data_IF_783078866036
#
_entry.id   IF_783078866036
#
_cell.length_a   1.000
_cell.length_b   1.000
_cell.length_c   1.000
_cell.angle_alpha   90.00
_cell.angle_beta   90.00
_cell.angle_gamma   90.00
#
_symmetry.space_group_name_H-M   'P 1'
#
loop_
_entity.id
_entity.type
_entity.pdbx_description
1 polymer ?
#
# COMPACT_ATOMS: atom_id res chain seq x y z
N UNK A 1 -19.74 -2.02 4.78
CA UNK A 1 -18.17 -2.36 4.68
C UNK A 1 -18.00 -2.67 6.33
N UNK A 2 -17.31 -3.33 6.40
CA UNK A 2 -16.01 -3.69 7.79
C UNK A 2 -15.43 -2.26 8.19
N UNK A 3 -15.08 -2.05 9.30
CA UNK A 3 -14.59 -0.99 9.73
C UNK A 3 -12.88 -1.75 8.82
N UNK A 4 -12.34 -2.92 8.87
CA UNK A 4 -11.15 -2.90 8.52
C UNK A 4 -11.38 -2.83 6.68
N UNK A 5 -12.69 -3.42 6.24
CA UNK A 5 -12.59 -3.03 4.75
C UNK A 5 -12.66 -1.59 4.51
N UNK A 6 -13.00 -0.86 5.18
CA UNK A 6 -12.88 0.76 5.08
C UNK A 6 -11.62 1.50 5.47
N UNK A 7 -10.83 0.66 5.83
CA UNK A 7 -9.76 0.99 6.52
C UNK A 7 -8.46 0.75 4.98
N UNK A 8 -9.00 -0.57 4.78
CA UNK A 8 -8.50 -0.86 3.17
C UNK A 8 -7.97 -0.11 2.28
N UNK A 9 -9.75 -0.12 2.34
CA UNK A 9 -9.68 0.93 0.95
C UNK A 9 -8.79 2.22 1.03
N UNK A 10 -9.21 2.78 2.09
CA UNK A 10 -8.85 3.89 2.41
C UNK A 10 -7.08 4.19 2.10
N UNK A 11 -6.51 3.03 2.18
CA UNK A 11 -5.01 2.90 2.45
C UNK A 11 -4.63 2.85 0.53
N UNK A 12 -5.22 1.85 0.45
CA UNK A 12 -5.19 1.71 -1.32
C UNK A 12 -5.11 2.51 -1.90
N UNK A 13 -6.56 3.53 -2.17
CA UNK A 13 -6.53 4.69 -2.68
C UNK A 13 -5.88 5.71 -2.31
N UNK A 14 -5.42 6.28 -0.89
CA UNK A 14 -3.88 7.07 -1.02
C UNK A 14 -2.67 6.72 -0.97
N UNK A 15 -2.45 5.15 -1.65
CA UNK A 15 -1.26 4.55 -2.43
C UNK A 15 -1.61 4.72 -3.18
N UNK A 16 -2.60 4.45 -4.34
CA UNK A 16 -2.87 4.55 -5.81
C UNK A 16 -2.93 6.08 -5.98
N UNK A 17 -3.42 6.60 -5.35
CA UNK A 17 -2.87 8.44 -5.33
C UNK A 17 -1.91 9.19 -5.42
N UNK A 18 -0.83 8.72 -4.01
CA UNK A 18 0.42 8.49 -4.17
C UNK A 18 1.57 8.18 -5.62
N UNK A 19 0.97 6.89 -5.60
CA UNK A 19 1.61 6.34 -6.71
C UNK A 19 1.35 7.13 -8.49
N UNK A 20 0.38 7.49 -8.45
CA UNK A 20 0.08 8.79 -9.59
C UNK A 20 0.48 9.85 -9.56
N UNK A 21 0.98 10.26 -8.32
CA UNK A 21 1.09 11.99 -8.26
C UNK A 21 3.06 11.63 -8.39
N UNK A 22 3.62 10.19 -8.28
CA UNK A 22 4.68 9.67 -8.33
C UNK A 22 5.95 10.36 -7.61
N UNK A 23 5.71 11.66 -7.05
CA UNK A 23 6.98 11.85 -6.03
C UNK A 23 6.12 12.77 -4.59
N UNK A 24 6.55 12.47 -3.45
CA UNK A 24 6.01 13.45 -2.87
C UNK A 24 7.39 14.62 -2.16
N UNK A 25 6.71 15.66 -2.21
CA UNK A 25 7.69 16.88 -1.85
C UNK A 25 8.09 16.92 -0.37
N UNK A 26 9.15 16.61 -0.10
CA UNK A 26 9.94 16.53 1.40
C UNK A 26 9.95 15.36 1.69
N UNK A 27 8.93 14.32 1.43
CA UNK A 27 9.86 12.89 1.57
C UNK A 27 10.19 11.93 0.62
N UNK A 28 11.69 11.71 1.25
CA UNK A 28 12.30 11.18 -0.11
C UNK A 28 11.88 9.45 -0.56
N UNK A 29 10.56 10.02 -1.16
CA UNK A 29 9.61 8.38 -1.20
C UNK A 29 8.98 8.71 -3.03
N UNK A 30 9.97 7.97 -3.94
CA UNK A 30 9.08 7.62 -5.11
C UNK A 30 7.99 6.58 -5.38
N UNK A 31 7.48 6.31 -6.69
CA UNK A 31 6.71 5.33 -6.92
C UNK A 31 6.96 4.04 -6.19
N UNK A 32 7.66 3.23 -6.13
CA UNK A 32 8.09 1.98 -5.38
C UNK A 32 8.23 2.27 -3.76
N UNK A 33 8.49 3.66 -3.10
CA UNK A 33 8.78 3.87 -1.93
C UNK A 33 7.06 4.05 -1.41
N UNK A 34 6.34 4.24 -2.23
CA UNK A 34 4.53 5.02 -2.18
C UNK A 34 3.95 3.45 -2.06
N UNK A 35 4.11 2.61 -2.81
CA UNK A 35 3.71 1.13 -3.23
C UNK A 35 3.83 0.32 -2.15
N UNK A 36 5.18 0.15 -1.86
CA UNK A 36 6.11 -0.44 -0.44
C UNK A 36 5.63 -0.08 0.78
N UNK A 37 4.83 1.19 1.30
CA UNK A 37 4.34 1.77 2.40
C UNK A 37 3.44 1.20 2.81
N UNK A 38 2.24 1.65 1.23
CA UNK A 38 0.88 1.19 1.62
C UNK A 38 0.76 -0.25 1.27
N UNK A 39 1.25 -1.39 1.02
CA UNK A 39 1.75 -3.01 0.92
C UNK A 39 1.69 -2.82 2.55
N UNK A 40 2.87 -2.39 3.45
CA UNK A 40 3.54 -2.62 4.78
C UNK A 40 2.02 -2.05 5.49
N UNK A 41 1.07 -1.27 4.89
CA UNK A 41 0.75 -0.46 6.09
C UNK A 41 -0.57 -1.50 5.86
N UNK A 42 -1.21 -2.17 4.45
CA UNK A 42 -2.27 -2.88 4.82
C UNK A 42 -1.33 -4.50 5.55
N UNK A 43 -0.51 -4.66 5.78
CA UNK A 43 0.01 -6.41 6.79
C UNK A 43 -0.15 -5.50 8.24
N UNK A 44 0.64 -4.47 8.21
CA UNK A 44 0.13 -3.38 10.29
C UNK A 44 -1.32 -3.77 10.62
N UNK A 45 -2.35 -3.56 9.50
CA UNK A 45 -3.48 -3.47 10.28
C UNK A 45 -4.26 -4.64 10.15
N UNK A 46 -3.16 -5.86 9.73
CA UNK A 46 -4.30 -7.43 9.34
C UNK A 46 -4.90 -7.08 8.25
N UNK A 47 -5.11 -6.40 7.46
CA UNK A 47 -6.20 -6.11 5.92
C UNK A 47 -5.57 -6.85 5.02
N UNK A 48 -4.27 -7.34 4.90
CA UNK A 48 -3.26 -8.40 4.23
C UNK A 48 -2.54 -9.01 4.94
N UNK A 49 -2.72 -10.47 4.89
CA UNK A 49 -1.79 -12.00 5.67
C UNK A 49 -0.71 -11.54 5.06
N UNK A 50 0.83 -11.88 5.67
CA UNK A 50 2.08 -11.52 5.16
C UNK A 50 2.65 -12.62 3.55
N UNK A 51 1.94 -14.03 4.27
CA UNK A 51 1.89 -15.15 2.98
C UNK A 51 1.22 -14.51 2.03
N UNK A 52 0.21 -14.28 1.90
CA UNK A 52 -0.57 -13.33 0.70
C UNK A 52 0.75 -12.30 -0.09
N UNK A 53 0.96 -11.69 1.08
CA UNK A 53 1.67 -10.33 0.46
C UNK A 53 3.01 -10.90 -0.60
N UNK A 54 3.86 -11.88 0.30
CA UNK A 54 4.87 -12.55 -0.13
C UNK A 54 4.20 -13.14 -1.50
N UNK A 55 3.38 -13.67 -2.00
CA UNK A 55 2.61 -14.46 -3.36
C UNK A 55 2.59 -13.54 -4.32
N UNK A 56 2.08 -12.29 -4.03
CA UNK A 56 2.17 -11.18 -4.58
C UNK A 56 3.02 -10.83 -5.49
N UNK A 57 4.31 -11.10 -5.11
CA UNK A 57 5.64 -10.32 -5.75
C UNK A 57 5.86 -11.09 -7.06
N UNK A 58 6.02 -10.41 -8.13
CA UNK A 58 6.07 -11.11 -8.88
C UNK A 58 7.61 -11.13 -9.78
N UNK A 59 8.52 -12.05 -10.09
CA UNK A 59 9.96 -12.00 -10.11
C UNK A 59 10.24 -12.46 -11.99
N UNK A 60 9.02 -12.44 -12.39
CA UNK A 60 9.26 -12.78 -13.91
C UNK A 60 9.57 -11.39 -14.36
#
# INVERSE_FOLDING_TARGET
>A
MTAMGAAALLILVLTYAGVAVGRIPGLRLDRAGIALLGGAAMIAIGALDMEDADRAISFD
#
